data_IF_486493946449
#
_entry.id   IF_486493946449
#
_cell.length_a   1.000
_cell.length_b   1.000
_cell.length_c   1.000
_cell.angle_alpha   90.00
_cell.angle_beta   90.00
_cell.angle_gamma   90.00
#
_symmetry.space_group_name_H-M   'P 1'
#
loop_
_entity.id
_entity.type
_entity.pdbx_description
1 polymer ?
#
# COMPACT_ATOMS: atom_id res chain seq x y z
N UNK A 1 3.38 -10.79 7.01
CA UNK A 1 2.84 -10.41 5.64
C UNK A 1 2.54 -12.57 4.50
N UNK A 2 3.26 -13.08 5.66
CA UNK A 2 2.77 -14.89 5.52
C UNK A 2 1.45 -15.70 5.54
N UNK A 3 0.98 -14.56 6.22
CA UNK A 3 -0.58 -15.28 7.13
C UNK A 3 -1.83 -15.04 6.15
N UNK A 4 -2.07 -16.74 6.15
CA UNK A 4 -3.29 -17.11 4.52
C UNK A 4 -4.51 -17.18 5.89
N UNK A 5 -4.93 -16.35 6.60
CA UNK A 5 -5.98 -16.70 7.58
C UNK A 5 -7.36 -16.23 6.46
N UNK A 6 -6.89 -15.36 5.91
CA UNK A 6 -7.83 -14.11 4.88
C UNK A 6 -7.99 -14.60 3.47
N UNK A 7 -7.42 -16.08 3.38
CA UNK A 7 -7.88 -16.49 2.11
C UNK A 7 -9.00 -16.81 1.57
N UNK A 8 -10.15 -17.15 2.15
CA UNK A 8 -11.31 -17.49 2.50
C UNK A 8 -11.90 -15.84 1.91
N UNK A 9 -11.93 -14.64 2.27
CA UNK A 9 -12.47 -13.31 2.32
C UNK A 9 -11.86 -13.14 0.86
N UNK A 10 -11.09 -13.82 0.22
CA UNK A 10 -10.55 -13.46 -1.11
C UNK A 10 -11.11 -14.15 -1.91
N UNK A 11 -11.36 -15.51 -1.49
CA UNK A 11 -12.49 -16.05 -2.51
C UNK A 11 -13.78 -15.51 -2.17
N UNK A 12 -14.36 -15.25 -1.33
CA UNK A 12 -15.46 -14.91 -1.29
C UNK A 12 -15.63 -13.69 -2.03
N UNK A 13 -14.77 -12.59 -2.50
CA UNK A 13 -14.70 -11.28 -3.13
C UNK A 13 -14.50 -11.63 -4.63
N UNK A 14 -13.48 -12.44 -5.03
CA UNK A 14 -13.94 -13.40 -6.32
C UNK A 14 -15.13 -13.77 -6.81
N UNK A 15 -15.89 -13.93 -5.79
CA UNK A 15 -17.18 -14.59 -6.37
C UNK A 15 -18.30 -13.34 -7.19
N UNK A 16 -17.77 -12.37 -6.60
CA UNK A 16 -18.47 -11.05 -7.07
C UNK A 16 -18.16 -10.59 -8.76
N UNK A 17 -19.22 -10.94 -9.52
CA UNK A 17 -18.76 -10.80 -10.88
C UNK A 17 -17.56 -9.63 -11.72
N UNK A 18 -16.79 -10.50 -12.34
CA UNK A 18 -15.71 -9.23 -12.78
C UNK A 18 -14.93 -8.11 -11.52
N UNK A 19 -14.90 -8.63 -10.24
CA UNK A 19 -14.10 -8.33 -9.76
C UNK A 19 -12.37 -8.72 -9.42
N UNK A 20 -11.97 -9.26 -10.01
CA UNK A 20 -10.63 -9.94 -10.20
C UNK A 20 -10.12 -9.25 -11.37
N UNK A 21 -10.56 -8.72 -12.12
CA UNK A 21 -10.49 -7.98 -13.18
C UNK A 21 -10.32 -6.39 -12.86
N UNK A 22 -11.33 -6.36 -12.55
CA UNK A 22 -11.32 -4.36 -11.78
C UNK A 22 -10.09 -4.83 -10.85
N UNK A 23 -9.52 -5.91 -9.99
CA UNK A 23 -9.08 -5.77 -8.80
C UNK A 23 -7.33 -5.67 -10.07
N UNK A 24 -7.15 -6.39 -10.29
CA UNK A 24 -6.06 -6.45 -11.26
C UNK A 24 -5.75 -5.03 -12.40
N UNK A 25 -6.98 -4.35 -12.84
CA UNK A 25 -7.17 -3.22 -13.73
C UNK A 25 -6.84 -1.62 -12.61
N UNK A 26 -7.27 -1.88 -11.94
CA UNK A 26 -7.12 -0.83 -11.09
C UNK A 26 -5.85 -0.57 -10.11
N UNK A 27 -5.77 -1.51 -9.34
CA UNK A 27 -5.11 -1.87 -8.21
C UNK A 27 -3.37 -2.29 -8.71
N UNK A 28 -2.92 -3.05 -10.09
CA UNK A 28 -2.13 -3.76 -10.56
C UNK A 28 -2.04 -5.07 -9.97
N UNK A 29 -2.71 -5.10 -8.98
CA UNK A 29 -2.54 -6.97 -8.09
C UNK A 29 -3.01 -8.19 -8.50
N UNK A 30 -2.52 -8.93 -7.94
CA UNK A 30 -3.30 -10.30 -8.33
C UNK A 30 -3.79 -10.36 -7.40
N UNK A 31 -5.34 -10.60 -6.85
CA UNK A 31 -6.15 -10.74 -5.34
C UNK A 31 -5.68 -12.10 -4.89
N UNK A 32 -4.87 -11.59 -3.76
CA UNK A 32 -4.25 -12.36 -3.03
C UNK A 32 -4.34 -11.55 -1.32
N UNK A 33 -4.33 -13.10 -0.28
CA UNK A 33 -4.75 -12.34 1.36
C UNK A 33 -3.02 -12.16 1.91
N UNK A 34 -2.01 -12.14 1.00
CA UNK A 34 -0.72 -11.52 1.14
C UNK A 34 -1.30 -10.06 1.49
N UNK A 35 -1.93 -9.73 0.25
CA UNK A 35 -2.26 -7.76 0.57
C UNK A 35 -2.92 -7.56 1.43
N UNK A 36 -3.58 -6.00 2.15
CA UNK A 36 -3.65 -5.87 3.16
C UNK A 36 -5.05 -5.71 3.34
N UNK A 37 -5.69 -5.13 2.58
CA UNK A 37 -7.24 -5.21 1.93
C UNK A 37 -7.93 -6.40 3.20
N UNK A 38 -8.02 -7.93 2.69
CA UNK A 38 -8.47 -8.76 3.49
C UNK A 38 -8.29 -8.93 4.75
N UNK A 39 -6.99 -8.99 5.54
CA UNK A 39 -6.81 -8.58 7.05
C UNK A 39 -7.13 -7.32 7.89
N UNK A 40 -7.38 -6.21 7.05
CA UNK A 40 -7.96 -5.26 7.46
C UNK A 40 -9.67 -5.69 7.56
N UNK A 41 -10.28 -5.88 6.28
CA UNK A 41 -11.02 -6.66 7.14
C UNK A 41 -11.85 -7.44 7.65
N UNK A 42 -10.91 -8.53 7.87
CA UNK A 42 -10.71 -9.89 9.03
C UNK A 42 -10.90 -8.98 10.44
N UNK A 43 -9.89 -7.79 10.72
CA UNK A 43 -9.88 -6.99 11.81
C UNK A 43 -10.83 -6.20 12.09
N UNK A 44 -11.96 -5.94 11.13
CA UNK A 44 -12.61 -5.30 11.73
C UNK A 44 -14.07 -6.30 11.92
N UNK A 45 -14.26 -7.44 11.61
CA UNK A 45 -14.96 -8.19 11.58
C UNK A 45 -15.07 -9.05 12.77
N UNK A 46 -13.57 -9.20 13.67
CA UNK A 46 -13.21 -10.65 14.13
C UNK A 46 -12.95 -9.98 15.60
N UNK A 47 -12.52 -8.79 15.93
CA UNK A 47 -12.22 -8.22 16.58
C UNK A 47 -13.22 -7.14 17.53
N UNK A 48 -13.69 -7.19 18.74
CA UNK A 48 -14.75 -6.59 19.41
C UNK A 48 -14.78 -5.55 19.45
N UNK A 49 -15.57 -4.43 18.62
CA UNK A 49 -15.56 -3.06 18.75
C UNK A 49 -14.81 -2.18 17.92
N UNK A 50 -13.89 -3.33 17.37
CA UNK A 50 -13.09 -2.85 16.28
C UNK A 50 -13.75 -1.74 14.71
N UNK A 51 -15.20 -2.36 14.39
CA UNK A 51 -15.69 -2.05 13.65
C UNK A 51 -16.04 -0.48 14.10
N UNK A 52 -16.98 -0.35 15.27
CA UNK A 52 -17.93 1.05 15.39
C UNK A 52 -16.52 1.57 15.99
N UNK A 53 -15.45 1.05 16.25
CA UNK A 53 -14.30 2.29 16.50
C UNK A 53 -13.77 2.69 15.35
N UNK A 54 -13.60 2.12 14.53
CA UNK A 54 -12.94 2.44 13.10
C UNK A 54 -14.27 3.54 12.45
N UNK A 55 -15.35 3.30 12.50
CA UNK A 55 -16.49 3.90 11.70
C UNK A 55 -16.35 5.48 12.94
N UNK A 56 -16.09 5.12 13.97
CA UNK A 56 -15.69 6.96 15.12
C UNK A 56 -14.66 7.76 14.65
N UNK A 57 -13.88 6.76 13.67
CA UNK A 57 -12.34 7.61 13.65
C UNK A 57 -11.17 7.52 15.02
N UNK A 58 -11.80 6.17 15.79
CA UNK A 58 -10.91 6.02 16.85
C UNK A 58 -9.40 5.24 16.20
N UNK A 59 -9.81 4.55 15.26
CA UNK A 59 -8.93 3.57 14.93
C UNK A 59 -8.49 3.99 13.55
N UNK A 60 -7.09 3.41 13.50
CA UNK A 60 -6.38 4.15 11.84
C UNK A 60 -5.96 2.60 11.47
N UNK A 61 -5.46 2.45 10.19
CA UNK A 61 -4.83 2.08 9.44
C UNK A 61 -3.38 2.40 8.87
N UNK A 62 -2.48 1.47 9.27
CA UNK A 62 -1.46 2.18 8.67
C UNK A 62 -0.28 0.89 8.42
N UNK A 63 0.52 0.54 6.84
CA UNK A 63 1.25 -0.19 6.69
C UNK A 63 2.75 0.26 7.73
N UNK A 64 3.75 -0.54 7.71
CA UNK A 64 4.76 -0.34 8.65
C UNK A 64 5.54 1.62 8.22
N UNK A 65 5.59 1.64 7.70
CA UNK A 65 5.63 2.82 7.21
C UNK A 65 5.27 4.23 7.88
N UNK A 66 3.96 3.79 7.55
CA UNK A 66 2.69 4.83 8.07
C UNK A 66 2.99 4.69 9.57
N UNK A 67 2.83 3.34 10.50
CA UNK A 67 3.34 3.55 11.75
C UNK A 67 4.41 4.46 12.50
N UNK A 68 5.60 3.92 11.66
CA UNK A 68 6.79 4.73 11.61
C UNK A 68 6.86 6.24 11.73
N UNK A 69 6.08 7.03 10.84
CA UNK A 69 5.61 8.01 10.85
C UNK A 69 5.26 8.55 12.07
N UNK A 70 3.77 7.93 12.08
CA UNK A 70 3.32 8.25 13.36
C UNK A 70 4.13 8.32 14.31
N UNK A 71 4.92 7.10 15.02
CA UNK A 71 5.65 6.85 15.83
C UNK A 71 6.83 8.29 16.57
N UNK A 72 7.19 8.52 14.89
CA UNK A 72 8.55 9.60 14.64
C UNK A 72 7.58 11.14 14.80
N UNK A 73 6.77 11.33 14.81
CA UNK A 73 5.73 12.26 14.88
C UNK A 73 4.99 13.15 15.97
N UNK A 74 5.16 11.93 16.88
CA UNK A 74 4.44 11.69 18.19
C UNK A 74 2.77 11.72 18.02
N UNK A 75 2.49 11.23 17.28
CA UNK A 75 1.12 10.63 16.81
C UNK A 75 0.35 12.15 15.55
N UNK A 76 1.42 13.00 15.45
CA UNK A 76 0.80 13.78 14.58
C UNK A 76 0.29 13.74 12.92
N UNK A 77 0.99 12.98 12.55
CA UNK A 77 0.55 12.89 11.06
C UNK A 77 0.87 11.52 10.77
N UNK A 78 -0.60 10.46 9.98
CA UNK A 78 -0.88 9.92 9.28
C UNK A 78 -1.12 9.99 7.93
N UNK A 79 0.07 9.34 7.30
CA UNK A 79 0.37 9.09 6.13
C UNK A 79 1.34 8.01 5.23
N UNK A 80 0.87 7.87 4.02
CA UNK A 80 1.91 6.58 3.68
C UNK A 80 2.39 7.35 2.05
N UNK A 81 3.12 6.32 1.78
CA UNK A 81 3.68 7.27 0.09
C UNK A 81 2.88 6.18 -0.68
N UNK A 82 2.33 6.33 -1.79
CA UNK A 82 2.06 5.70 -3.37
C UNK A 82 2.59 4.54 -3.48
N UNK A 83 3.94 4.32 -3.01
CA UNK A 83 4.84 3.25 -3.20
C UNK A 83 4.26 2.03 -2.07
N UNK A 84 4.06 2.40 -1.03
CA UNK A 84 3.12 1.23 -0.25
C UNK A 84 1.80 1.34 -0.27
N UNK A 85 0.80 2.69 -0.54
CA UNK A 85 -0.13 2.23 -1.17
C UNK A 85 -0.51 1.10 -1.94
N UNK A 86 0.14 1.00 -3.18
CA UNK A 86 -0.24 0.34 -3.79
C UNK A 86 0.15 -1.06 -3.62
N UNK A 87 0.67 -1.33 -2.33
CA UNK A 87 0.56 -2.69 -2.25
C UNK A 87 -0.87 -3.65 -1.04
N UNK A 88 -1.38 -2.36 -1.02
CA UNK A 88 -2.62 -2.27 0.01
C UNK A 88 -3.38 -4.07 -0.94
N UNK A 89 -3.75 -3.39 -1.87
CA UNK A 89 -4.80 -4.02 -2.86
C UNK A 89 -6.41 -3.03 -2.22
N UNK A 90 -5.99 -1.62 -1.98
CA UNK A 90 -6.49 -0.84 -1.60
C UNK A 90 -6.82 0.84 -2.36
N UNK A 91 -5.56 0.65 -3.17
CA UNK A 91 -5.05 2.11 -3.74
C UNK A 91 -5.65 1.95 -5.82
N UNK A 92 -5.90 2.72 -6.12
CA UNK A 92 -6.12 2.97 -7.43
C UNK A 92 -4.64 3.40 -8.24
N UNK A 93 -4.28 2.49 -8.92
CA UNK A 93 -3.13 3.57 -9.39
C UNK A 93 -3.02 3.81 -10.72
N UNK A 94 -4.72 4.36 -11.39
CA UNK A 94 -4.95 5.23 -12.18
C UNK A 94 -5.00 6.55 -12.02
N UNK A 95 -5.96 6.15 -10.81
CA UNK A 95 -6.58 7.76 -10.02
C UNK A 95 -5.42 8.27 -9.06
N UNK A 96 -4.36 7.46 -9.01
CA UNK A 96 -3.76 7.81 -7.85
C UNK A 96 -4.25 7.46 -6.13
N UNK A 97 -5.84 7.32 -6.10
CA UNK A 97 -6.30 7.76 -4.76
C UNK A 97 -6.93 6.10 -4.42
N UNK A 98 -7.32 6.18 -2.43
CA UNK A 98 -7.97 5.23 -2.51
C UNK A 98 -9.01 4.70 -3.41
N UNK A 99 -9.14 3.59 -3.40
CA UNK A 99 -10.15 3.00 -4.42
C UNK A 99 -11.74 2.85 -3.76
N UNK A 100 -12.63 3.34 -3.49
CA UNK A 100 -13.97 3.72 -3.22
C UNK A 100 -14.98 2.31 -3.70
N UNK A 101 -14.64 1.82 -4.92
CA UNK A 101 -15.29 0.34 -5.05
C UNK A 101 -14.84 -0.74 -4.40
N UNK A 102 -13.31 -0.71 -4.23
CA UNK A 102 -13.17 -1.69 -2.85
C UNK A 102 -13.16 -1.25 -1.68
N UNK A 103 -13.47 -0.38 -1.52
CA UNK A 103 -13.76 -0.12 -0.08
C UNK A 103 -14.86 -0.08 0.44
N UNK A 104 -15.92 -0.38 -0.56
CA UNK A 104 -17.44 -0.79 -0.60
C UNK A 104 -17.37 -2.27 -0.36
N UNK A 105 -16.61 -3.05 -1.31
CA UNK A 105 -16.91 -4.14 -1.41
C UNK A 105 -16.37 -5.41 -0.14
N UNK A 106 -15.20 -4.36 -0.25
CA UNK A 106 -14.70 -4.89 1.52
C UNK A 106 -15.29 -4.75 2.80
N UNK A 107 -16.21 -3.43 3.01
CA UNK A 107 -16.50 -2.96 4.17
C UNK A 107 -15.77 -2.19 4.95
N UNK A 108 -14.59 -1.24 4.21
CA UNK A 108 -13.84 -0.78 5.25
C UNK A 108 -13.91 0.70 5.06
N UNK A 109 -14.24 1.15 5.76
CA UNK A 109 -14.22 3.08 6.04
C UNK A 109 -12.79 3.82 5.67
N UNK A 110 -12.98 4.54 4.86
CA UNK A 110 -12.35 5.28 4.38
C UNK A 110 -11.56 5.97 5.36
N UNK A 111 -12.22 6.57 6.46
CA UNK A 111 -11.81 7.64 7.39
C UNK A 111 -10.60 6.92 8.38
N UNK A 112 -10.47 5.48 8.32
CA UNK A 112 -9.27 5.14 9.07
C UNK A 112 -7.98 4.91 7.95
N UNK A 113 -8.05 5.51 6.26
CA UNK A 113 -6.98 4.83 5.99
C UNK A 113 -5.59 6.56 6.18
N UNK A 114 -4.83 6.54 5.92
CA UNK A 114 -3.58 7.65 5.77
C UNK A 114 -4.16 7.89 4.32
N UNK A 115 -3.31 10.09 4.93
CA UNK A 115 -3.38 10.52 3.45
C UNK A 115 -1.97 9.65 2.71
N UNK A 116 -2.02 9.56 1.37
CA UNK A 116 -1.48 9.10 0.22
C UNK A 116 -0.64 10.42 0.02
N UNK A 117 0.82 10.68 -0.14
CA UNK A 117 1.80 11.15 -0.44
C UNK A 117 2.84 11.19 -1.38
N UNK A 118 3.70 11.73 -2.13
CA UNK A 118 4.54 11.57 -3.05
C UNK A 118 5.89 11.23 -1.70
N UNK A 119 6.40 9.94 -2.34
CA UNK A 119 8.05 9.08 -1.95
C UNK A 119 9.11 10.48 -1.06
N UNK A 120 8.60 11.56 -1.75
CA UNK A 120 9.69 12.61 -1.40
C UNK A 120 8.62 13.83 -0.93
N UNK A 121 8.41 13.89 0.18
CA UNK A 121 7.67 15.27 0.82
C UNK A 121 7.75 15.02 2.23
N UNK A 122 8.18 16.86 2.86
CA UNK A 122 7.96 17.19 4.25
C UNK A 122 6.63 16.52 4.67
N UNK A 123 6.60 14.99 5.48
CA UNK A 123 5.66 14.84 5.80
C UNK A 123 5.42 15.51 7.15
N UNK A 124 6.91 16.12 7.94
CA UNK A 124 6.64 16.48 9.66
C UNK A 124 7.70 16.52 10.05
N UNK A 125 8.15 16.64 10.86
CA UNK A 125 8.92 16.50 12.21
C UNK A 125 8.90 15.71 13.27
N UNK A 126 10.45 14.89 13.61
CA UNK A 126 10.64 14.21 14.87
C UNK A 126 11.65 15.12 16.01
N UNK A 127 11.64 14.44 16.85
CA UNK A 127 12.58 15.38 18.05
C UNK A 127 13.47 14.02 18.41
N UNK A 128 14.53 13.98 17.24
CA UNK A 128 15.44 12.92 17.91
C UNK A 128 16.35 13.47 18.60
N UNK A 129 16.74 13.11 19.67
CA UNK A 129 18.40 13.48 20.48
C UNK A 129 18.20 14.98 20.20
N UNK A 130 17.38 15.47 20.86
CA UNK A 130 17.02 16.88 21.32
C UNK A 130 17.19 17.81 20.14
N UNK A 131 16.86 17.40 18.63
CA UNK A 131 17.21 18.09 17.60
C UNK A 131 15.86 17.88 16.57
N UNK A 132 15.15 19.43 15.89
CA UNK A 132 13.92 19.24 14.81
C UNK A 132 14.65 18.31 13.91
N UNK A 133 14.08 17.10 13.35
CA UNK A 133 14.70 16.53 12.25
C UNK A 133 13.77 16.55 11.44
N UNK A 134 13.78 16.76 10.07
CA UNK A 134 12.36 16.23 9.11
C UNK A 134 12.28 15.15 8.75
N UNK A 135 11.31 14.70 8.24
CA UNK A 135 10.44 13.13 8.16
C UNK A 135 10.23 13.60 6.49
N UNK A 136 10.69 13.43 5.89
CA UNK A 136 11.16 13.93 4.32
C UNK A 136 11.28 12.62 3.33
N UNK A 137 11.19 11.03 3.74
CA UNK A 137 11.33 10.23 2.64
C UNK A 137 10.16 8.89 3.54
N UNK A 138 9.72 8.42 2.66
CA UNK A 138 8.80 7.41 2.38
C UNK A 138 9.01 6.51 1.42
N UNK A 139 8.85 4.72 0.99
CA UNK A 139 9.24 4.11 0.41
C UNK A 139 9.39 2.60 0.50
N UNK A 140 8.60 1.96 -0.53
CA UNK A 140 8.69 0.56 -0.08
C UNK A 140 9.97 -0.17 -0.32
N UNK A 141 10.34 -0.96 0.36
CA UNK A 141 11.59 -1.63 0.16
C UNK A 141 11.93 -2.07 -1.34
N UNK A 142 11.34 -2.48 -1.62
CA UNK A 142 11.17 -2.98 -3.49
C UNK A 142 11.18 -1.84 -4.49
N UNK A 143 10.59 -0.90 -4.02
CA UNK A 143 10.69 0.22 -4.95
C UNK A 143 12.07 1.21 -4.20
N UNK A 144 12.19 1.61 -3.17
CA UNK A 144 13.34 1.94 -2.60
C UNK A 144 14.88 1.41 -3.51
N UNK A 145 14.67 -0.17 -3.14
CA UNK A 145 15.45 -0.83 -3.87
C UNK A 145 15.81 -0.57 -5.26
N UNK A 146 14.60 -0.33 -6.28
CA UNK A 146 15.04 -0.30 -7.12
C UNK A 146 15.85 1.53 -7.74
N UNK A 147 15.27 2.42 -6.78
CA UNK A 147 15.39 3.82 -7.11
C UNK A 147 17.29 3.76 -6.88
N UNK A 148 17.48 2.85 -5.42
CA UNK A 148 18.96 2.98 -5.13
C UNK A 148 20.05 1.86 -5.77
N UNK A 149 19.38 1.48 -6.91
CA UNK A 149 20.16 1.00 -7.82
C UNK A 149 20.39 1.19 -9.02
N UNK A 150 19.65 2.98 -9.31
CA UNK A 150 19.63 3.95 -10.29
C UNK A 150 18.75 3.45 -11.35
N UNK A 151 18.00 2.66 -11.23
CA UNK A 151 17.01 2.41 -12.61
C UNK A 151 15.78 2.93 -13.01
N UNK A 152 16.62 4.33 -13.01
CA UNK A 152 15.96 5.61 -13.13
C UNK A 152 14.94 5.58 -15.00
N UNK A 153 15.93 4.49 -16.28
CA UNK A 153 14.87 4.43 -17.32
C UNK A 153 14.18 3.19 -17.45
N UNK A 154 13.42 3.78 -18.59
CA UNK A 154 12.18 2.97 -18.67
C UNK A 154 12.88 1.37 -19.01
N UNK A 155 12.49 -0.35 -18.83
CA UNK A 155 13.47 -0.86 -19.25
C UNK A 155 14.50 -1.57 -18.37
N UNK A 156 14.78 -0.52 -17.15
CA UNK A 156 16.23 -0.79 -16.49
C UNK A 156 15.22 -1.58 -15.14
N UNK A 157 15.91 -2.84 -14.71
CA UNK A 157 15.65 -3.72 -13.61
C UNK A 157 16.79 -4.08 -13.00
N UNK A 158 16.16 -4.53 -11.40
CA UNK A 158 17.00 -4.65 -10.50
C UNK A 158 16.48 -6.36 -10.31
N UNK A 159 16.61 -7.11 -9.33
CA UNK A 159 16.76 -8.57 -9.15
C UNK A 159 17.26 -8.69 -7.35
N UNK A 160 16.26 -8.83 -6.54
CA UNK A 160 16.82 -8.26 -5.24
C UNK A 160 16.38 -9.96 -4.46
N UNK A 161 17.29 -10.93 -4.23
CA UNK A 161 17.53 -12.06 -3.30
C UNK A 161 17.47 -11.92 -2.14
N UNK A 162 16.87 -12.12 -1.60
CA UNK A 162 16.51 -12.54 0.11
C UNK A 162 15.76 -13.69 0.36
N UNK A 163 15.06 -13.53 1.69
CA UNK A 163 13.89 -14.35 2.41
C UNK A 163 12.69 -15.05 0.70
N UNK A 164 12.70 -13.61 0.04
CA UNK A 164 11.99 -14.19 -1.61
C UNK A 164 12.94 -13.90 -2.70
N UNK A 165 12.27 -13.74 -3.58
CA UNK A 165 13.20 -13.34 -5.44
C UNK A 165 12.24 -12.04 -5.56
N UNK A 166 12.75 -10.73 -6.10
CA UNK A 166 12.15 -10.14 -6.29
C UNK A 166 12.53 -8.93 -7.79
N UNK A 167 12.11 -9.29 -8.71
CA UNK A 167 12.35 -8.47 -9.85
C UNK A 167 11.74 -7.34 -10.08
N UNK A 168 12.02 -6.07 -10.31
CA UNK A 168 11.21 -5.16 -10.74
C UNK A 168 12.06 -4.38 -11.66
N UNK A 169 11.09 -3.97 -12.53
CA UNK A 169 11.15 -3.29 -14.09
C UNK A 169 10.66 -2.36 -13.96
N UNK A 170 11.57 -1.07 -14.22
CA UNK A 170 10.88 0.00 -14.49
C UNK A 170 10.13 0.14 -16.01
N UNK A 171 8.74 -0.04 -15.80
CA UNK A 171 8.15 0.72 -17.08
C UNK A 171 7.63 1.91 -17.41
N UNK A 172 8.34 2.85 -17.06
CA UNK A 172 7.83 3.84 -17.39
C UNK A 172 6.61 4.49 -17.21
N UNK A 173 6.35 6.05 -17.68
CA UNK A 173 4.84 6.31 -17.59
C UNK A 173 3.62 5.12 -17.72
N UNK A 174 3.98 4.02 -18.70
CA UNK A 174 2.97 3.38 -19.09
C UNK A 174 2.83 1.96 -17.69
N UNK A 175 1.30 2.08 -17.47
CA UNK A 175 0.77 1.08 -16.73
C UNK A 175 1.03 -0.74 -17.85
N UNK A 176 1.87 -1.37 -17.34
CA UNK A 176 1.95 -2.46 -18.47
C UNK A 176 1.41 -3.63 -17.76
N UNK A 177 0.01 -4.27 -18.66
CA UNK A 177 -0.40 -4.96 -18.24
C UNK A 177 0.43 -6.48 -18.62
N UNK A 178 0.83 -7.65 -17.52
CA UNK A 178 1.19 -8.78 -17.62
C UNK A 178 0.47 -9.89 -18.85
N UNK A 179 0.98 -10.80 -19.03
CA UNK A 179 -0.16 -11.40 -19.85
C UNK A 179 0.66 -13.44 -18.94
N UNK A 180 1.65 -13.20 -17.73
CA UNK A 180 2.00 -14.08 -17.31
C UNK A 180 1.85 -13.87 -15.85
N UNK A 181 0.78 -13.16 -14.90
CA UNK A 181 0.80 -13.32 -14.04
C UNK A 181 1.39 -12.30 -13.20
N UNK A 182 2.46 -11.36 -13.83
CA UNK A 182 3.30 -10.31 -13.29
C UNK A 182 2.04 -9.54 -12.47
N UNK A 183 2.56 -8.40 -11.61
CA UNK A 183 2.18 -7.39 -10.69
C UNK A 183 2.50 -6.00 -11.31
N UNK A 184 1.77 -5.33 -11.07
CA UNK A 184 2.23 -3.86 -11.61
C UNK A 184 1.78 -2.78 -10.08
N UNK A 185 2.93 -1.66 -10.00
CA UNK A 185 3.20 -0.93 -8.91
C UNK A 185 3.42 0.04 -8.65
N UNK A 186 3.47 1.23 -8.29
CA UNK A 186 3.80 2.53 -8.29
C UNK A 186 5.02 2.18 -8.23
N UNK A 187 5.92 3.84 -8.63
CA UNK A 187 7.46 4.02 -8.39
C UNK A 187 7.40 4.71 -7.53
N UNK A 188 8.98 5.01 -6.82
CA UNK A 188 9.10 6.00 -6.40
C UNK A 188 8.94 7.37 -6.98
N UNK A 189 7.76 8.31 -6.19
CA UNK A 189 7.66 9.45 -6.67
C UNK A 189 8.39 10.60 -6.22
N UNK A 190 8.95 11.95 -6.90
CA UNK A 190 9.72 12.74 -6.61
C UNK A 190 8.92 14.30 -6.69
N UNK A 191 8.87 15.27 -5.78
CA UNK A 191 8.56 16.06 -6.21
C UNK A 191 9.43 17.47 -6.64
#
# INVERSE_FOLDING_TARGET
WQCRRTAPLVDELLQQPGMADYIRENTGLMPDAYFSATKIKWILDNVPGARERAEAGEILFGTVDTWLVWKLTGGRVHVTDRTNASRTMLYNIRTLDWDDTLLKALDIPRCILPRVTDSSEVYGTTDLCGVQIPVAGIAGDQQAALFGQSCFGKGEAKNTYGTGCFLLMNTGDTICRSRNGLISTIAISLN
#
